data_IF_707106579827
#
_entry.id   IF_707106579827
#
_cell.length_a   1.000
_cell.length_b   1.000
_cell.length_c   1.000
_cell.angle_alpha   90.00
_cell.angle_beta   90.00
_cell.angle_gamma   90.00
#
_symmetry.space_group_name_H-M   'P 1'
#
loop_
_entity.id
_entity.type
_entity.pdbx_description
1 polymer ?
#
# COMPACT_ATOMS: atom_id res chain seq x y z
N UNK A 1 -7.96 26.65 -6.21
CA UNK A 1 -7.75 25.27 -5.80
C UNK A 1 -7.18 25.31 -4.35
N UNK A 2 -6.77 26.55 -3.39
CA UNK A 2 -6.65 26.21 -2.31
C UNK A 2 -7.69 26.34 -1.20
N UNK A 3 -8.32 26.86 -1.39
CA UNK A 3 -9.98 27.56 -0.54
C UNK A 3 -10.61 26.10 -0.73
N UNK A 4 -10.90 25.36 -1.77
CA UNK A 4 -11.27 23.84 -1.90
C UNK A 4 -10.73 23.09 -1.09
N UNK A 5 -9.37 22.84 -1.04
CA UNK A 5 -8.51 21.70 -0.45
C UNK A 5 -8.98 21.95 0.88
N UNK A 6 -8.51 23.66 1.69
CA UNK A 6 -8.90 23.63 2.83
C UNK A 6 -9.91 23.41 3.58
N UNK A 7 -11.25 23.38 2.73
CA UNK A 7 -12.43 22.88 3.00
C UNK A 7 -12.61 21.12 2.94
N UNK A 8 -12.24 20.79 2.54
CA UNK A 8 -12.14 19.38 2.43
C UNK A 8 -11.35 18.64 3.22
N UNK A 9 -10.26 19.11 3.90
CA UNK A 9 -9.36 18.98 5.11
C UNK A 9 -10.24 19.15 6.44
N UNK A 10 -10.93 20.33 7.00
CA UNK A 10 -11.45 20.61 7.38
C UNK A 10 -12.42 19.70 7.55
N UNK A 11 -13.57 19.44 6.72
CA UNK A 11 -14.34 18.02 6.90
C UNK A 11 -14.00 16.89 7.06
N UNK A 12 -12.87 16.69 6.38
CA UNK A 12 -12.71 15.25 6.95
C UNK A 12 -11.86 15.13 8.62
N UNK A 13 -11.24 16.17 9.05
CA UNK A 13 -10.67 16.24 10.56
C UNK A 13 -12.05 16.55 11.28
N UNK A 14 -12.84 16.97 11.00
CA UNK A 14 -13.83 16.90 11.76
C UNK A 14 -14.91 15.72 11.94
N UNK A 15 -15.14 15.17 11.05
CA UNK A 15 -15.85 13.78 11.04
C UNK A 15 -15.05 12.62 11.67
N UNK A 16 -13.56 12.88 11.46
CA UNK A 16 -12.80 11.74 12.76
C UNK A 16 -13.16 12.32 14.09
N UNK A 17 -12.86 13.69 14.18
CA UNK A 17 -12.85 14.22 15.64
C UNK A 17 -14.27 13.71 16.35
N UNK A 18 -15.23 14.24 15.65
CA UNK A 18 -16.95 13.54 15.94
C UNK A 18 -16.76 11.89 16.38
N UNK A 19 -16.25 11.56 15.54
CA UNK A 19 -15.79 9.80 16.02
C UNK A 19 -15.42 9.27 17.07
N UNK A 20 -14.09 9.63 17.16
CA UNK A 20 -13.41 10.06 18.30
C UNK A 20 -13.62 10.01 19.89
N UNK A 21 -14.60 11.21 19.44
CA UNK A 21 -15.21 12.39 20.84
C UNK A 21 -16.50 11.18 21.04
N UNK A 22 -17.23 10.60 19.77
CA UNK A 22 -18.67 9.98 20.34
C UNK A 22 -18.42 8.63 20.54
N UNK A 23 -16.98 8.20 20.63
CA UNK A 23 -17.16 6.91 20.53
C UNK A 23 -17.44 5.99 19.11
N UNK A 24 -17.79 6.12 18.07
CA UNK A 24 -18.56 6.02 17.36
C UNK A 24 -17.94 4.52 17.20
N UNK A 25 -18.58 3.20 16.83
CA UNK A 25 -18.34 2.01 15.46
C UNK A 25 -18.17 2.52 14.52
N UNK A 26 -18.54 3.49 13.86
CA UNK A 26 -18.74 4.20 12.43
C UNK A 26 -17.93 5.61 12.44
N UNK A 27 -17.14 4.72 11.01
CA UNK A 27 -16.23 6.26 10.25
C UNK A 27 -16.47 6.61 9.31
N UNK A 28 -17.67 7.51 8.95
CA UNK A 28 -17.92 8.66 7.88
C UNK A 28 -17.29 9.75 7.46
N UNK A 29 -16.76 9.01 6.11
CA UNK A 29 -15.61 9.91 5.20
C UNK A 29 -16.26 10.33 4.09
N UNK A 30 -17.76 9.75 3.69
CA UNK A 30 -18.65 10.00 2.71
C UNK A 30 -18.37 11.58 2.25
N UNK A 31 -18.18 11.46 0.51
CA UNK A 31 -18.56 13.02 0.43
C UNK A 31 -17.45 14.32 0.30
N UNK A 32 -16.06 14.08 0.80
CA UNK A 32 -15.04 14.45 1.43
C UNK A 32 -13.72 14.80 -0.06
N UNK A 33 -14.36 14.43 -1.16
CA UNK A 33 -13.43 14.77 -2.36
C UNK A 33 -12.26 13.88 -2.18
N UNK A 34 -11.91 12.64 -1.35
CA UNK A 34 -10.87 12.17 -1.27
C UNK A 34 -10.52 11.34 -2.48
N UNK A 35 -9.01 11.61 -2.85
CA UNK A 35 -8.34 11.37 -3.75
C UNK A 35 -7.53 10.03 -3.23
N UNK A 36 -7.54 9.95 -2.41
CA UNK A 36 -6.26 8.72 -1.53
C UNK A 36 -6.90 8.56 -0.29
N UNK A 37 -6.80 7.63 0.67
CA UNK A 37 -7.21 7.51 2.49
C UNK A 37 -6.33 8.38 3.00
N UNK A 38 -6.69 9.63 4.03
CA UNK A 38 -5.58 10.32 4.16
C UNK A 38 -4.76 9.54 5.30
N UNK A 39 -3.18 9.49 5.04
CA UNK A 39 -1.94 8.94 6.02
C UNK A 39 -2.79 9.93 7.58
N UNK A 40 -2.75 11.37 7.56
CA UNK A 40 -2.89 11.63 9.19
C UNK A 40 -3.86 11.14 10.19
N UNK A 41 -4.68 10.34 9.35
CA UNK A 41 -6.06 9.58 9.96
C UNK A 41 -5.63 8.25 10.74
N UNK A 42 -4.63 7.93 10.36
CA UNK A 42 -3.94 6.81 10.97
C UNK A 42 -3.50 6.73 12.50
N UNK A 43 -2.72 8.23 12.17
CA UNK A 43 -2.34 8.52 13.36
C UNK A 43 -3.51 9.16 14.64
N UNK A 44 -4.66 9.93 14.25
CA UNK A 44 -5.50 10.53 14.55
C UNK A 44 -6.50 9.16 15.33
N UNK A 45 -6.85 8.04 14.69
CA UNK A 45 -7.55 6.67 14.97
C UNK A 45 -7.17 5.58 15.75
N UNK A 46 -5.71 5.99 16.11
CA UNK A 46 -4.61 4.86 16.82
C UNK A 46 -5.23 3.90 18.11
N UNK A 47 -6.07 4.67 18.61
CA UNK A 47 -6.75 3.84 19.68
C UNK A 47 -8.31 3.58 19.63
N UNK A 48 -8.52 3.61 18.23
CA UNK A 48 -10.22 3.43 18.43
C UNK A 48 -10.22 2.37 16.53
N UNK A 49 -9.47 2.00 16.46
CA UNK A 49 -9.19 1.41 15.20
C UNK A 49 -10.23 0.07 15.69
N UNK A 50 -9.84 -0.11 16.92
CA UNK A 50 -10.51 -1.84 16.69
C UNK A 50 -11.99 -1.85 16.98
N UNK A 51 -12.77 -0.38 17.75
CA UNK A 51 -14.04 -0.19 17.53
C UNK A 51 -14.69 0.10 16.22
N UNK A 52 -13.65 0.78 15.67
CA UNK A 52 -14.61 1.13 14.25
C UNK A 52 -14.92 -0.57 13.20
N UNK A 53 -16.38 -0.42 12.98
CA UNK A 53 -16.78 -1.59 12.38
C UNK A 53 -17.25 -1.10 11.11
N UNK A 54 -17.97 0.41 11.00
CA UNK A 54 -18.13 0.46 9.22
C UNK A 54 -17.32 1.69 9.02
N UNK A 55 -16.85 1.60 7.79
CA UNK A 55 -16.43 2.68 7.61
C UNK A 55 -17.12 3.15 5.81
N UNK A 56 -17.36 4.29 5.84
CA UNK A 56 -17.75 4.80 4.84
C UNK A 56 -17.25 5.71 3.89
N UNK A 57 -16.37 5.31 2.86
CA UNK A 57 -15.62 6.39 2.17
C UNK A 57 -16.71 6.72 0.22
N UNK A 58 -17.79 6.86 0.53
CA UNK A 58 -18.59 6.39 -0.90
C UNK A 58 -18.85 8.24 -1.14
N UNK A 59 -18.65 8.49 -2.73
CA UNK A 59 -18.73 9.19 -3.28
C UNK A 59 -17.34 10.19 -3.31
N UNK A 60 -15.99 9.82 -3.73
CA UNK A 60 -15.26 10.09 -2.93
C UNK A 60 -14.19 10.05 -4.91
N UNK A 61 -12.93 10.37 -4.84
CA UNK A 61 -12.15 10.07 -6.20
C UNK A 61 -11.03 8.86 -5.74
N UNK A 62 -11.37 8.20 -4.95
CA UNK A 62 -10.19 7.42 -4.57
C UNK A 62 -10.13 6.23 -5.65
N UNK A 63 -8.91 5.99 -6.13
CA UNK A 63 -8.30 5.30 -7.43
C UNK A 63 -7.62 4.30 -6.71
N UNK A 64 -7.36 3.90 -5.16
CA UNK A 64 -7.00 2.60 -4.55
C UNK A 64 -7.06 2.85 -3.51
N UNK A 65 -7.22 1.63 -2.65
CA UNK A 65 -6.74 1.45 -0.96
C UNK A 65 -5.61 1.21 -0.87
N UNK A 66 -4.65 1.31 0.04
CA UNK A 66 -3.73 1.00 0.62
C UNK A 66 -3.68 -0.53 1.36
N UNK A 67 -2.70 -1.02 0.91
CA UNK A 67 -2.79 -2.25 2.34
C UNK A 67 -3.02 -2.32 3.52
N UNK A 68 -2.24 -1.07 3.90
CA UNK A 68 -2.22 0.33 5.02
C UNK A 68 -4.10 -0.01 5.91
N UNK A 69 -4.61 0.43 4.96
CA UNK A 69 -5.72 0.84 5.47
C UNK A 69 -6.03 -0.62 5.48
N UNK A 70 -6.14 -1.54 4.72
CA UNK A 70 -6.96 -3.28 5.75
C UNK A 70 -6.38 -3.43 6.65
N UNK A 71 -4.83 -3.60 6.97
CA UNK A 71 -4.30 -3.82 7.76
C UNK A 71 -4.58 -2.94 9.15
N UNK A 72 -5.19 -2.14 9.60
CA UNK A 72 -5.42 -0.75 10.27
C UNK A 72 -7.10 -1.12 11.00
N UNK A 73 -7.57 -1.69 9.88
CA UNK A 73 -8.98 -1.49 10.47
C UNK A 73 -9.41 -2.83 9.78
N UNK A 74 -8.83 -4.07 10.96
CA UNK A 74 -8.83 -5.47 10.66
C UNK A 74 -10.43 -5.52 11.69
N UNK A 75 -10.89 -4.98 12.45
CA UNK A 75 -12.62 -5.18 12.58
C UNK A 75 -13.30 -5.05 11.84
N UNK A 76 -13.23 -4.08 10.78
CA UNK A 76 -14.08 -3.96 10.00
C UNK A 76 -15.31 -5.27 9.21
N UNK A 77 -16.65 -4.52 9.98
CA UNK A 77 -17.58 -5.69 9.48
C UNK A 77 -18.37 -5.20 7.66
N UNK A 78 -18.62 -3.72 7.81
CA UNK A 78 -19.09 -3.07 6.75
C UNK A 78 -18.32 -1.86 5.86
N UNK A 79 -18.14 -2.19 4.70
CA UNK A 79 -17.07 -1.24 3.97
C UNK A 79 -17.48 -1.23 2.63
N UNK A 80 -18.27 0.79 3.20
CA UNK A 80 -18.66 1.51 2.27
C UNK A 80 -18.14 1.99 0.99
N UNK A 81 -17.63 1.65 -0.35
CA UNK A 81 -17.12 2.45 -1.33
C UNK A 81 -17.53 2.80 -2.60
N UNK A 82 -18.86 3.19 -2.49
CA UNK A 82 -19.37 3.35 -3.81
C UNK A 82 -19.42 4.84 -4.48
N UNK A 83 -19.44 4.45 -5.88
CA UNK A 83 -19.14 6.38 -6.47
C UNK A 83 -17.83 6.68 -6.15
N UNK A 84 -17.19 5.83 -6.73
CA UNK A 84 -15.58 5.92 -6.55
C UNK A 84 -14.63 5.72 -7.91
N UNK A 85 -13.14 5.31 -8.24
CA UNK A 85 -12.44 5.15 -9.31
C UNK A 85 -11.81 4.06 -8.75
N UNK A 86 -12.29 3.37 -8.00
CA UNK A 86 -11.70 1.92 -8.02
C UNK A 86 -11.44 1.03 -8.87
N UNK A 87 -10.59 0.27 -9.51
CA UNK A 87 -10.40 -0.60 -10.74
C UNK A 87 -10.00 -2.14 -9.70
N UNK A 88 -9.71 -2.04 -9.12
CA UNK A 88 -9.16 -2.71 -7.90
C UNK A 88 -9.03 -2.77 -6.35
N UNK A 89 -9.12 -4.57 -5.56
CA UNK A 89 -8.63 -4.12 -4.58
C UNK A 89 -7.14 -4.59 -4.03
N UNK A 90 -6.83 -4.04 -2.67
CA UNK A 90 -5.24 -4.87 -2.51
C UNK A 90 -5.95 -6.43 -2.18
N UNK A 91 -4.70 -6.85 -2.14
CA UNK A 91 -4.42 -8.46 -1.55
C UNK A 91 -4.64 -8.72 -0.58
N UNK A 92 -4.50 -7.68 0.56
CA UNK A 92 -4.66 -7.81 2.54
C UNK A 92 -6.36 -7.30 2.47
N UNK A 93 -7.26 -7.09 1.45
CA UNK A 93 -8.74 -7.29 2.05
C UNK A 93 -9.17 -8.63 2.50
N UNK A 94 -8.26 -10.00 1.59
CA UNK A 94 -8.32 -10.78 2.34
C UNK A 94 -8.28 -11.16 3.62
N UNK A 95 -7.44 -10.42 4.80
CA UNK A 95 -7.42 -10.22 6.15
C UNK A 95 -8.27 -9.62 6.79
N UNK A 96 -9.20 -9.19 6.08
CA UNK A 96 -10.43 -8.35 6.94
C UNK A 96 -11.46 -10.11 7.19
N UNK A 97 -11.39 -10.23 7.99
CA UNK A 97 -11.75 -11.61 8.78
C UNK A 97 -13.25 -11.89 9.38
N UNK A 98 -13.39 -9.98 9.66
CA UNK A 98 -15.01 -10.14 10.18
C UNK A 98 -15.75 -9.17 9.07
N UNK A 99 -15.31 -9.59 7.73
CA UNK A 99 -16.30 -8.13 6.76
C UNK A 99 -17.09 -8.66 6.15
N UNK A 100 -18.07 -8.34 6.46
CA UNK A 100 -19.60 -9.08 6.18
C UNK A 100 -20.33 -8.48 4.97
N UNK A 101 -20.49 -7.12 5.04
CA UNK A 101 -20.60 -6.54 3.41
C UNK A 101 -20.07 -5.81 2.67
N UNK A 102 -19.75 -5.55 1.70
CA UNK A 102 -18.62 -4.38 0.79
C UNK A 102 -19.77 -3.69 -0.41
N UNK A 103 -19.78 -2.91 -0.51
CA UNK A 103 -20.24 -1.63 -1.36
C UNK A 103 -19.01 -1.60 -2.21
N UNK A 104 -19.24 -1.86 -3.16
CA UNK A 104 -18.11 -1.82 -4.58
C UNK A 104 -19.62 -1.10 -6.13
N UNK A 105 -20.00 -0.22 -5.87
CA UNK A 105 -21.16 -0.16 -6.60
C UNK A 105 -20.76 1.30 -7.14
N UNK A 106 -20.72 1.27 -8.71
CA UNK A 106 -20.88 2.91 -9.46
C UNK A 106 -18.93 2.79 -9.25
N UNK A 107 -18.13 2.09 -9.74
CA UNK A 107 -16.91 2.52 -9.43
C UNK A 107 -16.10 1.26 -10.97
N UNK A 108 -14.89 1.38 -11.20
CA UNK A 108 -14.59 0.83 -12.99
C UNK A 108 -13.89 -0.71 -12.61
N UNK A 109 -14.50 -1.50 -11.73
CA UNK A 109 -13.81 -2.84 -11.86
C UNK A 109 -14.24 -3.56 -13.20
N UNK A 110 -13.33 -4.07 -13.78
CA UNK A 110 -13.49 -4.73 -15.18
C UNK A 110 -13.52 -5.90 -14.86
N UNK A 111 -13.35 -6.56 -13.94
CA UNK A 111 -12.88 -8.58 -13.49
C UNK A 111 -14.15 -8.62 -11.94
N UNK A 112 -14.45 -9.25 -11.60
CA UNK A 112 -14.83 -9.64 -10.38
C UNK A 112 -13.31 -9.58 -9.36
N UNK A 113 -13.29 -8.74 -8.29
CA UNK A 113 -12.43 -8.78 -7.50
C UNK A 113 -12.00 -10.40 -6.57
N UNK A 114 -11.57 -11.46 -7.18
CA UNK A 114 -11.17 -13.25 -6.81
C UNK A 114 -10.99 -13.20 -5.19
N UNK A 115 -10.32 -11.82 -4.48
CA UNK A 115 -9.57 -11.42 -3.63
C UNK A 115 -11.11 -11.58 -2.18
N UNK A 116 -11.98 -11.03 -2.68
CA UNK A 116 -13.36 -11.11 -1.76
C UNK A 116 -13.80 -12.49 -1.57
N UNK A 117 -13.85 -13.71 -2.71
CA UNK A 117 -14.25 -15.42 -2.63
C UNK A 117 -13.44 -15.73 -1.10
N UNK A 118 -12.08 -14.95 -0.69
CA UNK A 118 -11.64 -15.47 -0.01
C UNK A 118 -12.04 -15.11 1.61
N UNK A 119 -12.98 -14.37 1.67
CA UNK A 119 -13.52 -13.81 3.10
C UNK A 119 -14.14 -14.82 3.82
N UNK A 120 -14.67 -14.99 4.79
CA UNK A 120 -14.60 -16.25 5.49
C UNK A 120 -16.40 -16.04 5.84
N UNK A 121 -16.47 -14.74 6.50
CA UNK A 121 -18.01 -14.12 6.81
C UNK A 121 -18.08 -13.11 6.22
N UNK A 122 -18.28 -12.86 4.13
CA UNK A 122 -18.55 -12.39 3.62
C UNK A 122 -19.89 -12.70 3.33
N UNK A 123 -21.03 -11.56 3.31
CA UNK A 123 -22.60 -12.01 3.08
C UNK A 123 -23.10 -11.20 1.91
N UNK A 124 -22.41 -10.25 1.57
CA UNK A 124 -23.38 -9.19 0.48
C UNK A 124 -21.92 -8.50 0.05
N UNK A 125 -22.42 -8.59 -1.30
CA UNK A 125 -21.27 -7.82 -2.25
C UNK A 125 -22.42 -7.12 -2.97
N UNK A 126 -22.11 -6.10 -3.41
CA UNK A 126 -22.65 -4.40 -4.02
C UNK A 126 -21.57 -4.57 -5.24
N UNK A 127 -21.65 -4.63 -6.21
CA UNK A 127 -20.94 -4.44 -7.98
C UNK A 127 -21.58 -4.39 -8.97
N UNK A 128 -23.08 -3.33 -8.67
CA UNK A 128 -23.46 -2.90 -9.64
C UNK A 128 -22.69 -1.38 -9.91
N UNK A 129 -23.22 -0.98 -11.31
CA UNK A 129 -22.68 0.09 -12.03
C UNK A 129 -20.87 0.39 -11.89
N UNK A 130 -20.84 -1.07 -12.46
CA UNK A 130 -19.52 -1.41 -12.54
C UNK A 130 -18.88 -1.58 -14.18
N UNK A 131 -17.86 -1.71 -14.97
CA UNK A 131 -17.33 -2.17 -15.90
C UNK A 131 -16.85 -3.89 -16.23
N UNK A 132 -17.56 -4.48 -15.28
CA UNK A 132 -17.30 -5.97 -15.19
C UNK A 132 -17.72 -6.72 -16.77
N UNK A 133 -16.88 -7.18 -17.25
CA UNK A 133 -17.37 -7.84 -18.51
C UNK A 133 -16.46 -9.32 -18.05
N UNK A 134 -17.99 -10.00 -17.48
CA UNK A 134 -17.56 -11.74 -17.67
C UNK A 134 -17.84 -11.82 -16.27
N UNK A 135 -18.94 -12.86 -15.90
CA UNK A 135 -19.28 -13.67 -14.53
C UNK A 135 -17.91 -14.76 -14.25
N UNK A 136 -17.37 -14.96 -13.20
CA UNK A 136 -16.66 -15.90 -13.20
C UNK A 136 -16.95 -16.80 -13.60
N UNK A 137 -16.57 -17.89 -14.70
CA UNK A 137 -16.60 -19.30 -15.43
C UNK A 137 -15.95 -19.82 -13.99
N UNK A 138 -17.21 -20.40 -13.43
CA UNK A 138 -16.53 -21.42 -11.87
C UNK A 138 -15.69 -22.53 -13.39
N UNK A 139 -15.12 -23.75 -12.48
CA UNK A 139 -14.43 -24.29 -12.41
C UNK A 139 -15.07 -25.31 -12.69
N UNK A 140 -15.72 -25.66 -13.96
CA UNK A 140 -16.94 -26.94 -14.10
C UNK A 140 -15.49 -27.65 -14.46
N UNK A 141 -14.76 -28.72 -13.14
CA UNK A 141 -14.74 -29.70 -13.14
C UNK A 141 -14.87 -30.95 -11.90
N UNK A 142 -15.63 -30.25 -11.15
CA UNK A 142 -16.22 -31.39 -10.03
C UNK A 142 -16.18 -33.22 -11.05
N UNK A 143 -15.05 -33.78 -10.88
CA UNK A 143 -15.07 -34.88 -11.78
C UNK A 143 -13.35 -35.32 -10.91
N UNK A 144 -13.76 -35.98 -9.81
CA UNK A 144 -13.21 -36.37 -9.20
C UNK A 144 -12.49 -37.87 -9.69
N UNK A 145 -10.60 -37.44 -9.41
CA UNK A 145 -10.01 -38.83 -10.27
C UNK A 145 -10.21 -39.96 -9.00
N UNK A 146 -10.32 -41.04 -9.42
CA UNK A 146 -9.84 -42.02 -8.32
C UNK A 146 -8.18 -42.34 -7.86
N UNK A 147 -7.88 -42.66 -6.66
CA UNK A 147 -6.73 -42.61 -6.07
C UNK A 147 -5.98 -43.65 -6.93
N UNK A 148 -4.61 -42.86 -7.22
CA UNK A 148 -3.44 -43.96 -7.44
C UNK A 148 -2.25 -43.28 -7.08
N UNK A 149 -1.58 -43.02 -5.82
CA UNK A 149 -0.94 -44.02 -4.65
C UNK A 149 0.90 -43.92 -5.69
N UNK A 150 2.03 -42.63 -5.08
CA UNK A 150 3.47 -42.72 -5.28
C UNK A 150 3.64 -41.42 -5.35
N UNK A 151 4.37 -41.21 -3.77
CA UNK A 151 5.73 -40.71 -3.26
C UNK A 151 6.77 -39.47 -4.10
N UNK A 152 6.24 -38.66 -3.31
CA UNK A 152 7.78 -37.59 -2.47
C UNK A 152 7.39 -36.41 -1.35
N UNK A 153 7.72 -36.58 -0.27
CA UNK A 153 8.54 -35.13 0.51
C UNK A 153 7.38 -33.98 0.54
N UNK A 154 7.02 -33.54 1.81
CA UNK A 154 7.18 -32.98 2.45
C UNK A 154 7.32 -31.24 2.28
N UNK A 155 7.47 -30.37 2.04
CA UNK A 155 7.57 -28.97 3.72
C UNK A 155 6.49 -27.56 2.96
N UNK A 156 5.60 -27.28 3.69
CA UNK A 156 6.23 -25.86 3.39
C UNK A 156 6.81 -25.05 4.19
N UNK A 157 7.04 -23.95 3.85
CA UNK A 157 6.34 -22.88 4.77
C UNK A 157 6.31 -21.65 4.02
N UNK A 158 5.49 -21.09 4.48
CA UNK A 158 5.07 -19.80 4.48
C UNK A 158 6.19 -18.20 3.59
N UNK A 159 5.58 -17.34 3.37
CA UNK A 159 6.13 -16.22 3.23
C UNK A 159 6.81 -16.05 2.36
N UNK A 160 6.33 -14.65 1.66
CA UNK A 160 6.84 -13.01 1.21
C UNK A 160 7.21 -12.76 0.01
N UNK A 161 6.56 -11.50 -0.63
CA UNK A 161 6.88 -10.83 -1.33
C UNK A 161 6.30 -10.62 -2.91
N UNK A 162 5.21 -10.42 -2.50
CA UNK A 162 4.28 -9.64 -3.81
C UNK A 162 4.94 -8.54 -4.23
N UNK A 163 6.00 -8.28 -4.58
CA UNK A 163 6.73 -7.23 -5.33
C UNK A 163 7.03 -7.80 -6.65
N UNK A 164 7.48 -9.04 -6.75
CA UNK A 164 8.28 -9.62 -7.87
C UNK A 164 7.96 -10.05 -9.25
N UNK A 165 6.80 -10.13 -9.37
CA UNK A 165 6.41 -10.37 -10.60
C UNK A 165 5.89 -9.62 -11.88
N UNK A 166 6.27 -7.81 -11.46
CA UNK A 166 6.71 -7.36 -12.83
C UNK A 166 8.04 -7.29 -13.68
N UNK A 167 9.56 -8.22 -12.63
CA UNK A 167 10.43 -7.85 -13.26
C UNK A 167 10.97 -9.47 -13.59
N UNK A 168 9.84 -10.34 -13.39
CA UNK A 168 9.84 -11.95 -13.93
C UNK A 168 10.12 -12.38 -15.09
N UNK A 169 9.64 -11.72 -15.90
CA UNK A 169 9.66 -11.97 -17.17
C UNK A 169 10.45 -11.53 -18.21
N UNK A 170 11.80 -10.85 -17.93
CA UNK A 170 13.21 -11.08 -18.45
C UNK A 170 14.31 -11.02 -17.49
N UNK A 171 15.27 -12.09 -17.27
CA UNK A 171 16.35 -11.73 -16.69
C UNK A 171 17.25 -10.87 -17.32
N UNK A 172 17.20 -10.18 -18.78
CA UNK A 172 18.05 -8.89 -18.24
C UNK A 172 17.33 -7.62 -18.28
N UNK A 173 16.19 -7.71 -17.73
CA UNK A 173 15.67 -6.61 -17.25
C UNK A 173 16.50 -6.72 -15.69
N UNK A 174 16.10 -7.20 -15.02
CA UNK A 174 16.67 -7.17 -13.71
C UNK A 174 18.16 -7.33 -13.41
N UNK A 175 19.01 -7.40 -14.52
CA UNK A 175 20.46 -7.21 -14.54
C UNK A 175 20.49 -6.03 -14.90
N UNK A 176 20.02 -5.07 -15.73
CA UNK A 176 20.04 -4.09 -16.18
C UNK A 176 19.70 -2.77 -15.10
N UNK A 177 18.40 -3.07 -13.95
CA UNK A 177 18.48 -2.13 -13.39
C UNK A 177 19.41 -2.29 -11.78
N UNK A 178 19.98 -3.65 -11.76
CA UNK A 178 21.05 -3.74 -10.69
C UNK A 178 22.19 -3.30 -10.86
N UNK A 179 22.81 -3.41 -12.00
CA UNK A 179 23.99 -2.70 -13.06
C UNK A 179 23.78 -1.65 -12.99
N UNK A 180 22.27 -0.49 -13.01
CA UNK A 180 22.09 0.68 -13.03
C UNK A 180 22.45 1.44 -11.56
N UNK A 181 21.66 0.80 -10.66
CA UNK A 181 21.70 0.87 -9.45
C UNK A 181 23.04 0.95 -8.60
N UNK A 182 24.21 -0.21 -8.85
CA UNK A 182 25.31 -0.09 -8.64
C UNK A 182 26.52 0.98 -8.91
N UNK A 183 25.95 0.87 -10.21
CA UNK A 183 26.74 1.99 -10.90
C UNK A 183 26.25 3.90 -10.13
N UNK A 184 25.16 3.96 -10.24
CA UNK A 184 24.63 5.12 -9.33
C UNK A 184 25.40 5.26 -7.87
N UNK A 185 25.19 4.01 -6.97
CA UNK A 185 25.70 3.90 -5.56
C UNK A 185 27.72 4.16 -5.78
N UNK A 186 27.99 3.97 -6.70
CA UNK A 186 29.62 3.92 -7.04
C UNK A 186 30.06 5.95 -7.54
N UNK A 187 29.53 6.11 -8.00
CA UNK A 187 29.26 7.79 -8.40
C UNK A 187 29.00 8.40 -7.49
N UNK A 188 27.62 7.85 -6.51
CA UNK A 188 27.52 8.71 -5.40
C UNK A 188 28.57 8.76 -4.09
N UNK A 189 29.29 7.40 -4.09
CA UNK A 189 30.33 7.29 -3.18
C UNK A 189 31.66 7.80 -3.65
N UNK A 190 31.46 8.06 -4.91
CA UNK A 190 33.46 8.60 -5.10
C UNK A 190 32.86 10.58 -4.75
N UNK A 191 31.62 10.37 -5.68
CA UNK A 191 31.44 12.32 -5.42
C UNK A 191 31.62 12.36 -4.32
N UNK A 192 31.06 11.55 -3.24
CA UNK A 192 30.98 12.68 -1.77
C UNK A 192 32.38 11.63 -0.94
N UNK A 193 32.97 10.95 -1.61
CA UNK A 193 34.22 10.79 -0.83
C UNK A 193 35.37 11.74 -1.29
N UNK A 194 35.51 12.17 -2.35
CA UNK A 194 35.91 13.31 -3.25
C UNK A 194 35.83 14.86 -2.17
N UNK A 195 34.41 14.98 -2.32
CA UNK A 195 34.34 16.45 -1.45
C UNK A 195 34.73 15.93 -0.10
N UNK A 196 34.65 14.94 0.55
CA UNK A 196 35.61 15.11 1.86
C UNK A 196 36.67 15.28 1.88
N UNK A 197 37.53 14.65 1.11
CA UNK A 197 39.06 14.42 0.62
C UNK A 197 39.44 15.94 0.68
N UNK A 198 38.63 16.64 -0.52
CA UNK A 198 38.87 18.02 -0.90
C UNK A 198 38.96 18.92 0.19
N UNK A 199 37.49 19.05 0.90
CA UNK A 199 37.72 19.63 2.39
C UNK A 199 38.53 19.80 3.28
N UNK A 200 38.66 18.39 4.06
CA UNK A 200 39.38 17.77 4.88
C UNK A 200 41.26 17.84 4.54
N UNK A 201 41.86 17.84 3.23
CA UNK A 201 42.88 18.26 2.85
C UNK A 201 43.27 19.68 2.46
N UNK A 202 42.63 20.34 2.36
CA UNK A 202 42.56 22.27 2.33
C UNK A 202 42.16 22.70 3.38
N UNK A 203 43.03 23.06 4.64
CA UNK A 203 43.10 23.87 5.77
C UNK A 203 42.32 25.50 5.58
N UNK A 204 42.46 25.77 4.26
CA UNK A 204 42.26 27.28 4.15
C UNK A 204 40.69 27.09 3.92
N UNK A 205 40.14 25.92 3.75
CA UNK A 205 38.62 25.41 3.23
C UNK A 205 37.79 25.42 4.28
N UNK A 206 38.12 25.56 5.35
CA UNK A 206 37.33 25.33 6.43
C UNK A 206 36.41 26.42 6.88
N UNK A 207 35.85 27.34 6.16
CA UNK A 207 34.47 28.03 6.28
C UNK A 207 33.31 26.89 7.15
N UNK A 208 32.21 27.70 7.56
CA UNK A 208 31.21 27.41 7.93
C UNK A 208 29.97 26.57 6.96
N UNK A 209 30.34 27.15 5.98
CA UNK A 209 29.70 26.42 4.43
C UNK A 209 29.75 25.33 4.15
N UNK A 210 31.48 24.92 4.30
CA UNK A 210 32.21 23.79 3.80
C UNK A 210 32.03 22.37 4.79
N UNK A 211 32.09 22.97 6.24
CA UNK A 211 31.47 22.24 7.18
C UNK A 211 30.43 21.42 6.63
N UNK A 212 29.60 22.31 6.63
CA UNK A 212 28.20 22.29 6.32
C UNK A 212 27.95 21.09 4.88
N UNK A 213 28.82 21.50 4.35
CA UNK A 213 28.91 20.17 2.86
C UNK A 213 29.72 19.06 3.38
N UNK A 214 30.32 18.64 4.22
CA UNK A 214 31.42 18.16 4.53
C UNK A 214 30.19 16.85 5.55
N UNK A 215 29.23 17.49 6.35
CA UNK A 215 28.24 17.01 6.98
C UNK A 215 27.56 16.34 5.88
N UNK A 216 27.20 17.19 5.00
CA UNK A 216 26.39 16.53 4.07
C UNK A 216 27.06 15.45 3.29
N UNK A 217 28.14 15.36 2.76
CA UNK A 217 28.51 14.39 2.17
C UNK A 217 28.78 12.82 3.57
N UNK A 218 29.30 13.32 4.29
CA UNK A 218 29.26 12.00 5.24
C UNK A 218 27.91 11.35 5.55
N UNK A 219 26.58 12.28 5.93
CA UNK A 219 25.44 11.63 5.72
C UNK A 219 24.39 10.74 4.67
N UNK A 220 25.47 11.51 3.48
CA UNK A 220 25.02 10.80 2.19
C UNK A 220 26.16 9.35 2.20
N UNK A 221 27.36 9.07 2.30
CA UNK A 221 28.06 7.98 2.97
C UNK A 221 27.61 7.07 3.52
N UNK A 222 26.97 7.63 4.81
CA UNK A 222 26.56 6.79 5.60
C UNK A 222 25.58 6.14 5.16
N UNK A 223 24.17 6.67 5.08
CA UNK A 223 23.06 6.21 3.88
C UNK A 223 23.55 5.03 2.92
N UNK A 224 24.44 5.45 2.37
CA UNK A 224 24.71 4.70 0.96
C UNK A 224 25.43 3.26 1.66
N UNK A 225 25.91 3.31 2.96
CA UNK A 225 26.90 2.37 3.20
C UNK A 225 26.13 1.36 3.82
N UNK A 226 25.24 1.84 4.70
CA UNK A 226 23.85 1.11 5.83
C UNK A 226 22.81 0.93 5.44
N UNK A 227 22.53 1.78 4.11
CA UNK A 227 20.97 1.52 3.53
C UNK A 227 20.97 0.50 2.32
N UNK A 228 22.05 0.22 1.66
CA UNK A 228 22.13 -0.79 0.29
C UNK A 228 22.17 -1.95 0.38
N UNK A 229 22.78 -2.54 1.62
CA UNK A 229 23.01 -3.90 1.85
C UNK A 229 21.48 -4.70 2.05
N UNK A 230 20.69 -4.29 2.18
CA UNK A 230 19.14 -4.32 3.06
C UNK A 230 18.10 -3.98 1.45
N UNK A 231 18.67 -3.44 0.71
CA UNK A 231 18.09 -3.21 -0.88
C UNK A 231 18.56 -4.16 -1.90
N UNK A 232 19.24 -4.64 -1.59
CA UNK A 232 20.19 -5.93 -2.74
C UNK A 232 19.41 -7.30 -2.32
N UNK A 233 19.48 -7.63 -1.09
CA UNK A 233 19.21 -9.15 -0.71
C UNK A 233 17.85 -9.28 -0.03
N UNK A 234 16.95 -8.58 -0.25
CA UNK A 234 15.74 -8.44 -0.23
C UNK A 234 14.55 -8.82 -1.60
#
# INVERSE_FOLDING_TARGET
MLRKMGEAVARVARKVNETVESGSDTLDLAECKLVSFPIGIYKVLRNVTDQIHLITLANNELKSLTSKFMTTFCQLRELHLEGNFLHRLPNEISTLQHLKAIDLSRNQFHDFPEQLTTLPALETINLEENEIVGAPSQPSNSSWPPSQNGSHTEATPAANLTFSSYYQHSSPVAAMFIVAYVLIFLLCMVGNTLVCFIVLKNRHMRTVTNIFILNLAISDLLVGVFCMPTTLVD
#
